data_IF_943295623648
#
_entry.id   IF_943295623648
#
_cell.length_a   1.000
_cell.length_b   1.000
_cell.length_c   1.000
_cell.angle_alpha   90.00
_cell.angle_beta   90.00
_cell.angle_gamma   90.00
#
_symmetry.space_group_name_H-M   'P 1'
#
loop_
_entity.id
_entity.type
_entity.pdbx_description
1 polymer ?
#
# COMPACT_ATOMS: atom_id res chain seq x y z
N UNK A 1 -5.75 -9.12 9.38
CA UNK A 1 -4.11 -9.96 8.71
C UNK A 1 -5.36 -11.57 8.73
N UNK A 2 -4.49 -11.73 7.01
CA UNK A 2 -5.24 -13.54 6.49
C UNK A 2 -3.91 -14.29 6.68
N UNK A 3 -4.30 -15.22 7.16
CA UNK A 3 -3.14 -16.47 6.89
C UNK A 3 -3.53 -17.53 6.28
N UNK A 4 -2.85 -18.18 5.27
CA UNK A 4 -3.36 -19.04 3.98
C UNK A 4 -2.00 -20.40 4.17
N UNK A 5 -1.89 -21.45 4.77
CA UNK A 5 -1.30 -22.46 4.91
C UNK A 5 -0.03 -21.82 5.71
N UNK A 6 0.00 -21.27 6.60
CA UNK A 6 0.69 -20.94 7.38
C UNK A 6 1.57 -19.46 7.57
N UNK A 7 1.34 -19.14 6.01
CA UNK A 7 2.24 -17.94 5.56
C UNK A 7 1.05 -16.69 5.79
N UNK A 8 1.93 -15.30 6.37
CA UNK A 8 0.82 -14.13 6.08
C UNK A 8 0.58 -13.50 4.66
N UNK A 9 -0.47 -13.77 4.47
CA UNK A 9 -0.32 -13.00 2.47
C UNK A 9 -0.99 -11.71 2.48
N UNK A 10 -2.00 -11.47 3.67
CA UNK A 10 -2.65 -9.86 3.90
C UNK A 10 -2.61 -9.30 4.87
N UNK A 11 -2.53 -8.10 5.01
CA UNK A 11 -2.18 -7.84 6.49
C UNK A 11 -2.25 -6.05 6.36
N UNK A 12 -3.24 -5.48 7.20
CA UNK A 12 -3.23 -4.11 7.76
C UNK A 12 -2.55 -3.94 8.66
N UNK A 13 -1.75 -3.31 9.17
CA UNK A 13 -1.42 -2.60 10.24
C UNK A 13 -1.21 -1.43 11.00
N UNK A 14 -2.85 -0.81 11.35
CA UNK A 14 -3.00 0.46 11.88
C UNK A 14 -2.05 1.32 12.55
N UNK A 15 -1.44 0.55 13.97
CA UNK A 15 -0.33 1.28 14.63
C UNK A 15 1.20 1.29 14.06
N UNK A 16 1.19 0.98 12.82
CA UNK A 16 2.54 1.19 12.33
C UNK A 16 2.47 2.09 11.18
N UNK A 17 3.17 3.05 11.32
CA UNK A 17 3.86 4.61 11.01
C UNK A 17 2.25 4.58 10.15
N UNK A 18 2.33 5.33 9.09
CA UNK A 18 1.22 5.70 8.56
C UNK A 18 0.03 4.51 8.04
N UNK A 19 0.27 3.22 8.76
CA UNK A 19 -0.70 2.08 8.58
C UNK A 19 -0.29 1.07 7.35
N UNK A 20 0.52 0.60 7.46
CA UNK A 20 0.98 -0.40 6.37
C UNK A 20 0.04 -1.23 5.71
N UNK A 21 -0.51 -1.17 4.59
CA UNK A 21 -1.57 -2.44 3.92
C UNK A 21 -0.18 -3.18 2.86
N UNK A 22 -0.36 -4.65 3.06
CA UNK A 22 -0.04 -5.55 2.35
C UNK A 22 -0.78 -6.37 1.27
N UNK A 23 -1.05 -7.00 0.38
CA UNK A 23 -1.62 -7.92 -0.11
C UNK A 23 -1.60 -8.73 -1.47
N UNK A 24 -1.34 -9.93 -1.36
CA UNK A 24 -1.43 -10.67 -2.43
C UNK A 24 -2.49 -10.44 -4.07
N UNK A 25 -3.63 -10.35 -3.13
CA UNK A 25 -4.36 -10.35 -4.29
C UNK A 25 -5.61 -8.66 -3.96
N UNK A 26 -5.92 -8.53 -5.31
CA UNK A 26 -6.62 -7.03 -5.80
C UNK A 26 -7.55 -6.78 -4.53
N UNK A 27 -8.70 -7.88 -4.22
CA UNK A 27 -9.63 -7.94 -3.66
C UNK A 27 -9.15 -7.70 -2.35
N UNK A 28 -8.34 -7.91 -1.52
CA UNK A 28 -7.89 -8.29 -0.34
C UNK A 28 -6.97 -6.81 -0.14
N UNK A 29 -6.51 -6.36 -0.92
CA UNK A 29 -6.06 -5.02 -1.08
C UNK A 29 -7.10 -3.89 -0.68
N UNK A 30 -8.15 -3.88 -1.73
CA UNK A 30 -9.41 -2.77 -1.76
C UNK A 30 -10.08 -3.25 -0.52
N UNK A 31 -10.15 -4.05 0.09
CA UNK A 31 -10.44 -4.29 1.19
C UNK A 31 -10.52 -4.06 1.91
N UNK A 32 -8.83 -3.95 2.51
CA UNK A 32 -8.21 -3.17 3.61
C UNK A 32 -7.77 -1.76 3.59
N UNK A 33 -7.71 -1.19 1.87
CA UNK A 33 -7.75 0.26 1.63
C UNK A 33 -9.21 0.81 2.06
N UNK A 34 -10.28 -0.17 2.12
CA UNK A 34 -11.79 0.75 2.33
C UNK A 34 -11.90 0.49 3.95
N UNK A 35 -10.92 -0.22 4.84
CA UNK A 35 -11.30 -0.07 6.30
C UNK A 35 -10.28 1.45 6.12
N UNK A 36 -9.18 1.65 5.97
CA UNK A 36 -8.00 2.40 6.62
C UNK A 36 -8.77 3.56 6.14
N UNK A 37 -8.82 3.76 4.81
CA UNK A 37 -9.19 5.13 3.95
C UNK A 37 -10.68 6.00 4.43
N UNK A 38 -11.50 4.88 5.38
CA UNK A 38 -12.63 5.32 5.79
C UNK A 38 -12.49 6.32 7.09
N UNK A 39 -11.28 6.66 7.10
CA UNK A 39 -11.20 7.79 8.14
C UNK A 39 -9.85 8.39 8.33
N UNK A 40 -8.42 7.87 7.08
CA UNK A 40 -7.42 8.91 6.36
C UNK A 40 -8.29 9.23 5.30
N UNK A 41 -7.46 10.45 5.23
CA UNK A 41 -7.33 11.26 4.04
C UNK A 41 -6.07 11.59 3.06
N UNK A 42 -5.11 10.90 3.51
CA UNK A 42 -3.79 10.50 2.78
C UNK A 42 -3.85 9.55 2.74
N UNK A 43 -3.33 9.14 1.38
CA UNK A 43 -2.78 7.82 1.01
C UNK A 43 -1.42 7.90 -0.15
N UNK A 44 -0.42 6.91 0.46
CA UNK A 44 1.03 7.14 0.09
C UNK A 44 1.27 5.22 -0.64
N UNK A 45 1.43 5.27 -1.78
CA UNK A 45 1.79 3.88 -2.06
C UNK A 45 1.95 3.69 -3.19
N UNK A 46 2.98 2.81 -3.93
CA UNK A 46 3.96 3.12 -5.37
C UNK A 46 2.78 2.92 -6.59
N UNK A 47 3.51 4.03 -7.09
CA UNK A 47 2.69 4.58 -8.53
C UNK A 47 2.41 2.89 -9.75
N UNK A 48 3.13 2.34 -9.20
CA UNK A 48 2.82 1.02 -10.35
C UNK A 48 2.10 0.35 -9.66
N UNK A 49 1.44 0.26 -8.32
CA UNK A 49 -0.08 -0.47 -7.87
C UNK A 49 -0.97 0.28 -8.19
N UNK A 50 -1.21 0.02 -9.67
CA UNK A 50 -2.90 0.85 -10.37
C UNK A 50 -3.89 0.34 -10.24
N UNK A 51 -4.12 -1.08 -9.16
CA UNK A 51 -5.31 -1.29 -8.86
C UNK A 51 -5.48 -0.54 -7.49
N UNK A 52 -4.63 -0.15 -6.64
CA UNK A 52 -4.65 0.66 -5.40
C UNK A 52 -4.67 2.01 -5.92
N UNK A 53 -4.11 2.60 -6.97
CA UNK A 53 -4.53 3.77 -7.69
C UNK A 53 -5.81 4.75 -8.01
N UNK A 54 -6.17 3.15 -8.50
CA UNK A 54 -7.65 3.15 -9.45
C UNK A 54 -8.81 3.19 -8.15
N UNK A 55 -8.71 2.32 -7.44
CA UNK A 55 -9.32 2.22 -6.12
C UNK A 55 -9.71 4.11 -5.41
N UNK A 56 -8.46 4.76 -5.03
CA UNK A 56 -8.56 6.04 -4.70
C UNK A 56 -8.88 6.67 -5.28
N UNK A 57 -8.55 6.54 -6.58
CA UNK A 57 -9.44 7.69 -7.74
C UNK A 57 -11.09 7.65 -7.35
N UNK A 58 -11.39 6.43 -8.00
CA UNK A 58 -12.54 6.35 -7.86
C UNK A 58 -13.42 6.41 -5.94
N UNK A 59 -12.79 6.61 -5.03
CA UNK A 59 -13.29 6.86 -3.82
C UNK A 59 -13.35 8.72 -3.24
N UNK A 60 -12.41 9.09 -4.57
CA UNK A 60 -12.38 10.87 -4.19
C UNK A 60 -10.90 11.22 -4.26
N UNK A 61 -9.85 10.45 -3.92
CA UNK A 61 -8.78 10.78 -4.11
C UNK A 61 -8.34 11.93 -4.99
N UNK A 62 -7.16 12.66 -4.71
CA UNK A 62 -6.95 13.02 -5.94
C UNK A 62 -5.42 12.81 -6.25
N UNK A 63 -4.21 13.34 -7.13
CA UNK A 63 -3.52 12.80 -6.97
C UNK A 63 -2.36 14.13 -6.33
N UNK A 64 -1.21 13.80 -5.37
CA UNK A 64 -0.77 14.73 -5.18
C UNK A 64 0.12 15.44 -5.56
N UNK A 65 0.49 16.74 -5.50
CA UNK A 65 1.64 17.47 -6.49
C UNK A 65 2.88 17.03 -6.29
N UNK A 66 3.37 16.27 -5.46
CA UNK A 66 4.78 15.73 -4.66
C UNK A 66 4.55 14.40 -4.84
N UNK A 67 5.39 13.69 -5.78
CA UNK A 67 5.78 12.11 -5.46
C UNK A 67 7.20 11.71 -4.90
N UNK A 68 7.25 10.98 -4.71
CA UNK A 68 8.86 10.14 -4.09
C UNK A 68 9.43 9.06 -4.88
N UNK A 69 10.76 9.27 -5.35
CA UNK A 69 11.36 8.86 -5.60
C UNK A 69 11.99 7.25 -4.61
N UNK A 70 11.81 6.18 -4.92
CA UNK A 70 12.36 5.16 -4.16
C UNK A 70 13.90 5.08 -5.07
N UNK A 71 14.94 4.91 -4.25
CA UNK A 71 16.27 4.82 -4.39
C UNK A 71 16.66 3.30 -3.51
N UNK A 72 17.57 2.36 -4.63
CA UNK A 72 18.45 1.52 -3.83
C UNK A 72 19.72 1.17 -3.89
N UNK A 73 20.47 0.78 -3.53
CA UNK A 73 22.14 1.26 -3.19
C UNK A 73 22.36 -0.42 -3.38
N UNK A 74 23.04 -1.16 -3.98
CA UNK A 74 23.53 -2.26 -4.20
C UNK A 74 23.05 -2.91 -5.19
N UNK A 75 22.66 -3.90 -4.77
CA UNK A 75 22.00 -5.55 -5.51
C UNK A 75 20.24 -4.64 -5.99
N UNK A 76 19.97 -5.07 -7.14
CA UNK A 76 18.60 -4.93 -7.09
C UNK A 76 17.64 -5.84 -6.41
N UNK A 77 16.34 -5.86 -5.81
CA UNK A 77 15.81 -6.31 -5.00
C UNK A 77 14.90 -7.08 -6.36
N UNK A 78 13.62 -8.48 -5.53
CA UNK A 78 12.38 -8.54 -6.33
C UNK A 78 11.23 -7.78 -5.70
N UNK A 79 11.46 -6.30 -6.35
CA UNK A 79 10.42 -5.47 -5.91
C UNK A 79 9.13 -5.61 -6.34
N UNK A 80 8.11 -6.00 -5.59
CA UNK A 80 6.62 -6.26 -5.85
C UNK A 80 5.75 -5.09 -5.62
N UNK A 81 5.70 -4.25 -6.39
CA UNK A 81 4.90 -2.89 -6.41
C UNK A 81 3.69 -2.70 -6.04
N UNK A 82 2.70 -3.69 -6.84
CA UNK A 82 1.36 -4.00 -6.78
C UNK A 82 0.82 -4.48 -5.70
N UNK A 83 1.64 -5.23 -4.83
CA UNK A 83 1.06 -5.77 -3.48
C UNK A 83 1.45 -4.63 -2.32
N UNK A 84 1.56 -3.88 -2.65
CA UNK A 84 2.14 -2.49 -1.49
C UNK A 84 0.73 -1.16 -1.78
N UNK A 85 -0.09 -1.33 -0.56
CA UNK A 85 -1.21 -0.12 -0.68
C UNK A 85 -1.27 0.16 0.18
N UNK A 86 -0.47 0.52 0.96
CA UNK A 86 0.22 1.62 1.92
C UNK A 86 1.59 1.43 2.50
N UNK A 87 2.75 2.60 2.63
CA UNK A 87 3.99 2.57 3.17
C UNK A 87 3.68 2.45 5.07
N UNK A 88 5.02 2.42 5.45
CA UNK A 88 5.16 2.51 6.64
C UNK A 88 5.54 3.99 7.15
N UNK A 89 6.33 4.11 6.05
CA UNK A 89 7.04 6.09 6.49
C UNK A 89 7.53 6.51 5.24
N UNK A 90 8.02 7.69 5.13
CA UNK A 90 9.42 8.02 4.28
C UNK A 90 10.84 7.74 4.08
N UNK A 91 11.14 7.14 5.24
CA UNK A 91 12.11 6.33 6.03
C UNK A 91 12.21 4.72 6.01
N UNK A 92 10.58 4.65 5.80
CA UNK A 92 10.56 2.89 5.68
C UNK A 92 9.88 2.42 4.94
N UNK A 93 9.85 2.17 3.63
CA UNK A 93 9.03 1.80 2.79
C UNK A 93 10.21 1.64 1.19
#
# INVERSE_FOLDING_TARGET
MYIEGGEVTDFYIPSLGEGQIFADTPDAGNELMSMKYATNDIAILPEDNKIGLDFLKKTGFGLSATTGKRMILGKDIQWQPSKFYSRISGGYG
#
